data_IF_297671142026
#
_entry.id   IF_297671142026
#
_cell.length_a   1.000
_cell.length_b   1.000
_cell.length_c   1.000
_cell.angle_alpha   90.00
_cell.angle_beta   90.00
_cell.angle_gamma   90.00
#
_symmetry.space_group_name_H-M   'P 1'
#
loop_
_entity.id
_entity.type
_entity.pdbx_description
1 polymer ?
#
# COMPACT_ATOMS: atom_id res chain seq x y z
N UNK A 1 -10.60 -38.38 -23.68
CA UNK A 1 -10.76 -37.95 -21.84
C UNK A 1 -9.20 -36.83 -22.06
N UNK A 2 -9.95 -35.42 -22.82
CA UNK A 2 -8.75 -34.05 -22.31
C UNK A 2 -9.56 -33.37 -21.95
N UNK A 3 -10.89 -33.53 -21.13
CA UNK A 3 -11.57 -32.51 -20.56
C UNK A 3 -11.00 -31.73 -19.02
N UNK A 4 -10.25 -32.69 -18.51
CA UNK A 4 -10.19 -32.70 -16.91
C UNK A 4 -9.15 -31.31 -16.53
N UNK A 5 -8.46 -31.14 -17.87
CA UNK A 5 -6.89 -30.56 -17.66
C UNK A 5 -7.28 -29.06 -18.24
N UNK A 6 -8.12 -29.37 -19.15
CA UNK A 6 -8.36 -27.94 -20.38
C UNK A 6 -9.12 -27.07 -19.14
N UNK A 7 -10.45 -27.89 -18.59
CA UNK A 7 -10.91 -27.22 -17.28
C UNK A 7 -10.40 -26.40 -16.08
N UNK A 8 -9.50 -27.34 -15.73
CA UNK A 8 -8.43 -27.11 -14.55
C UNK A 8 -7.25 -25.60 -14.88
N UNK A 9 -6.88 -25.55 -16.43
CA UNK A 9 -6.24 -24.85 -16.90
C UNK A 9 -7.30 -23.19 -16.73
N UNK A 10 -8.26 -23.43 -16.78
CA UNK A 10 -9.36 -22.81 -17.05
C UNK A 10 -9.48 -21.78 -15.90
N UNK A 11 -9.74 -22.88 -14.95
CA UNK A 11 -10.13 -22.43 -13.22
C UNK A 11 -8.94 -21.70 -12.51
N UNK A 12 -7.80 -22.47 -12.80
CA UNK A 12 -6.07 -21.48 -12.14
C UNK A 12 -6.05 -20.34 -13.04
N UNK A 13 -6.26 -19.50 -14.50
CA UNK A 13 -6.29 -18.32 -15.04
C UNK A 13 -6.97 -17.47 -14.50
N UNK A 14 -8.56 -17.83 -14.33
CA UNK A 14 -9.69 -17.58 -13.26
C UNK A 14 -9.04 -16.63 -12.09
N UNK A 15 -8.57 -17.30 -11.22
CA UNK A 15 -7.80 -17.33 -9.75
C UNK A 15 -7.00 -16.21 -10.09
N UNK A 16 -5.70 -16.51 -10.82
CA UNK A 16 -4.98 -15.00 -11.21
C UNK A 16 -5.45 -14.26 -12.01
N UNK A 17 -6.47 -14.32 -12.49
CA UNK A 17 -7.37 -12.29 -13.29
C UNK A 17 -8.05 -12.29 -11.93
N UNK A 18 -8.75 -12.97 -11.10
CA UNK A 18 -9.52 -12.81 -9.56
C UNK A 18 -8.23 -11.54 -8.69
N UNK A 19 -7.03 -12.24 -8.47
CA UNK A 19 -6.07 -11.68 -8.02
C UNK A 19 -5.80 -10.63 -8.52
N UNK A 20 -5.49 -10.28 -9.72
CA UNK A 20 -4.73 -9.48 -10.66
C UNK A 20 -6.21 -8.31 -10.74
N UNK A 21 -7.30 -8.66 -10.65
CA UNK A 21 -7.84 -7.51 -10.44
C UNK A 21 -8.39 -6.83 -9.18
N UNK A 22 -8.36 -7.68 -7.82
CA UNK A 22 -7.65 -6.74 -6.47
C UNK A 22 -6.52 -6.56 -6.68
N UNK A 23 -5.77 -6.68 -6.66
CA UNK A 23 -4.47 -6.17 -6.28
C UNK A 23 -4.44 -4.50 -7.15
N UNK A 24 -4.88 -4.69 -8.46
CA UNK A 24 -5.18 -3.80 -9.23
C UNK A 24 -6.18 -2.63 -8.96
N UNK A 25 -7.21 -3.38 -7.87
CA UNK A 25 -8.22 -2.42 -7.20
C UNK A 25 -7.34 -1.78 -5.85
N UNK A 26 -6.57 -2.01 -5.37
CA UNK A 26 -5.69 -2.15 -3.95
C UNK A 26 -4.39 -1.16 -4.57
N UNK A 27 -3.93 -1.17 -5.18
CA UNK A 27 -3.25 -0.24 -6.27
C UNK A 27 -3.82 1.06 -6.34
N UNK A 28 -5.38 1.43 -6.84
CA UNK A 28 -5.79 2.60 -6.95
C UNK A 28 -6.48 3.10 -5.77
N UNK A 29 -6.50 2.51 -4.55
CA UNK A 29 -6.79 3.28 -3.16
C UNK A 29 -5.13 2.98 -2.69
N UNK A 30 -4.04 2.61 -2.94
CA UNK A 30 -3.13 3.22 -2.61
C UNK A 30 -2.16 4.74 -3.18
N UNK A 31 -2.72 4.75 -4.62
CA UNK A 31 -3.27 6.02 -5.34
C UNK A 31 -3.92 7.24 -4.66
N UNK A 32 -5.14 6.78 -4.71
CA UNK A 32 -6.14 7.63 -3.81
C UNK A 32 -5.61 8.45 -2.31
N UNK A 33 -4.89 7.27 -1.48
CA UNK A 33 -4.90 7.63 -0.22
C UNK A 33 -3.16 8.58 -0.30
N UNK A 34 -2.87 8.73 -1.43
CA UNK A 34 -1.49 9.59 -1.74
C UNK A 34 -1.84 11.24 -1.50
N UNK A 35 -3.19 11.24 -2.50
CA UNK A 35 -4.07 12.18 -2.51
C UNK A 35 -4.69 13.28 -1.14
N UNK A 36 -5.24 12.14 -0.57
CA UNK A 36 -5.79 12.47 0.70
C UNK A 36 -4.75 12.53 2.05
N UNK A 37 -3.48 12.04 2.04
CA UNK A 37 -2.48 12.14 3.14
C UNK A 37 -1.77 13.64 2.93
N UNK A 38 -2.10 14.61 1.17
CA UNK A 38 -1.57 15.53 1.30
C UNK A 38 -2.28 16.38 1.76
N UNK A 39 -3.37 16.32 1.01
CA UNK A 39 -4.79 17.43 1.73
C UNK A 39 -5.16 16.97 3.17
N UNK A 40 -4.54 16.29 3.48
CA UNK A 40 -4.78 16.07 5.09
C UNK A 40 -6.56 15.49 5.80
N UNK A 41 -6.82 14.98 5.01
CA UNK A 41 -8.14 14.03 4.89
C UNK A 41 -8.22 12.89 5.50
N UNK A 42 -7.97 13.01 6.97
CA UNK A 42 -8.14 11.74 8.08
C UNK A 42 -9.17 10.82 7.75
N UNK A 43 -10.43 11.51 7.74
CA UNK A 43 -11.99 10.84 7.15
C UNK A 43 -11.72 9.83 5.84
N UNK A 44 -11.18 10.70 5.05
CA UNK A 44 -11.01 9.80 3.85
C UNK A 44 -9.87 8.18 3.44
N UNK A 45 -9.16 8.83 4.44
CA UNK A 45 -7.72 7.80 4.80
C UNK A 45 -8.56 6.57 5.95
N UNK A 46 -9.39 6.86 6.89
CA UNK A 46 -9.75 5.29 7.45
C UNK A 46 -10.59 4.82 6.43
N UNK A 47 -11.73 5.34 5.16
CA UNK A 47 -12.46 4.82 4.53
C UNK A 47 -12.02 4.02 4.00
N UNK A 48 -10.47 4.47 2.99
CA UNK A 48 -9.95 4.12 2.18
C UNK A 48 -8.79 2.57 2.57
N UNK A 49 -8.67 2.87 4.36
CA UNK A 49 -7.88 1.92 4.83
C UNK A 49 -8.74 0.84 5.17
N UNK A 50 -10.05 0.64 5.65
CA UNK A 50 -10.74 -0.28 5.84
C UNK A 50 -10.76 -1.21 4.31
N UNK A 51 -11.57 -0.27 3.34
CA UNK A 51 -11.47 -0.84 2.26
C UNK A 51 -10.28 -1.79 1.33
N UNK A 52 -8.82 -1.10 1.89
CA UNK A 52 -7.67 -1.84 1.56
C UNK A 52 -7.97 -2.95 1.95
N UNK A 53 -8.04 -3.10 3.39
CA UNK A 53 -8.25 -4.35 4.46
C UNK A 53 -9.11 -5.45 3.94
N UNK A 54 -10.20 -5.32 3.80
CA UNK A 54 -11.13 -5.94 2.81
C UNK A 54 -10.32 -6.46 1.89
N UNK A 55 -9.74 -5.57 0.94
CA UNK A 55 -9.60 -6.41 -0.31
C UNK A 55 -8.51 -7.22 -0.09
N UNK A 56 -7.39 -6.84 0.74
CA UNK A 56 -6.27 -7.63 1.10
C UNK A 56 -6.40 -9.25 1.40
N UNK A 57 -7.87 -9.31 2.41
CA UNK A 57 -8.03 -10.74 3.29
C UNK A 57 -9.00 -11.37 1.69
N UNK A 58 -9.31 -10.57 0.89
CA UNK A 58 -10.24 -11.39 -0.31
C UNK A 58 -8.73 -11.99 -1.30
N UNK A 59 -7.75 -11.09 -1.13
CA UNK A 59 -6.42 -11.46 -1.59
C UNK A 59 -5.93 -12.63 -1.47
N UNK A 60 -5.64 -12.64 0.22
CA UNK A 60 -4.77 -13.48 0.50
C UNK A 60 -6.22 -14.80 0.80
N UNK A 61 -7.31 -15.17 0.77
CA UNK A 61 -7.77 -15.94 0.51
C UNK A 61 -7.79 -16.52 -1.28
N UNK A 62 -8.04 -15.77 -2.08
CA UNK A 62 -7.60 -16.22 -3.78
C UNK A 62 -5.76 -17.07 -3.76
N UNK A 63 -5.39 -16.34 -2.83
CA UNK A 63 -4.08 -16.85 -2.72
C UNK A 63 -3.76 -17.98 -2.37
N UNK A 64 -4.53 -18.30 -1.13
CA UNK A 64 -4.83 -19.69 -0.70
C UNK A 64 -4.92 -20.96 -1.73
N UNK A 65 -6.36 -20.15 -2.63
CA UNK A 65 -7.06 -21.38 -3.53
C UNK A 65 -6.00 -21.52 -3.76
N UNK A 66 -5.47 -20.61 -4.94
CA UNK A 66 -4.26 -20.75 -5.81
C UNK A 66 -3.43 -21.87 -5.81
N UNK A 67 -2.82 -21.95 -4.64
CA UNK A 67 -2.17 -22.52 -4.31
C UNK A 67 -1.81 -23.74 -3.96
N UNK A 68 -3.75 -24.16 -3.25
CA UNK A 68 -4.00 -25.15 -3.33
C UNK A 68 -4.48 -25.87 -4.65
N UNK A 69 -4.68 -25.53 -5.40
CA UNK A 69 -5.19 -25.97 -6.75
C UNK A 69 -3.48 -26.27 -7.67
N UNK A 70 -2.33 -25.77 -7.38
CA UNK A 70 -1.14 -25.74 -8.00
C UNK A 70 -0.90 -27.44 -7.58
N UNK A 71 -1.19 -27.32 -5.99
CA UNK A 71 -0.34 -28.75 -5.01
C UNK A 71 -1.81 -30.03 -5.64
N UNK A 72 -2.85 -29.42 -5.85
CA UNK A 72 -3.67 -30.57 -6.25
C UNK A 72 -3.37 -31.31 -7.61
N UNK A 73 -2.94 -30.36 -8.38
CA UNK A 73 -2.36 -31.06 -9.82
C UNK A 73 -1.39 -31.46 -9.46
N UNK A 74 -0.39 -31.55 -8.78
CA UNK A 74 0.83 -32.34 -8.59
C UNK A 74 0.58 -33.81 -8.05
N UNK A 75 -0.48 -33.81 -6.96
CA UNK A 75 -1.16 -35.16 -6.58
C UNK A 75 -1.94 -35.96 -7.28
N UNK A 76 -2.75 -35.19 -8.54
CA UNK A 76 -2.73 -35.96 -9.64
C UNK A 76 -2.18 -36.48 -10.39
N UNK A 77 -1.53 -35.96 -10.71
CA UNK A 77 -0.75 -36.10 -11.80
C UNK A 77 0.47 -37.31 -11.00
N UNK A 78 0.91 -37.72 -9.95
CA UNK A 78 1.70 -38.46 -9.07
C UNK A 78 3.11 -37.39 -9.33
N UNK A 79 3.27 -36.19 -9.47
CA UNK A 79 4.40 -35.67 -9.12
C UNK A 79 5.22 -35.70 -8.14
N UNK A 80 6.52 -36.55 -7.78
CA UNK A 80 6.71 -36.04 -6.44
C UNK A 80 7.55 -34.56 -6.56
N UNK A 81 6.81 -33.59 -5.08
CA UNK A 81 7.05 -32.61 -4.72
C UNK A 81 8.41 -32.61 -4.02
N UNK A 82 9.53 -32.03 -4.71
CA UNK A 82 10.24 -31.89 -3.64
C UNK A 82 10.06 -30.42 -2.72
N UNK A 83 9.95 -30.13 -1.14
CA UNK A 83 9.73 -29.04 -0.63
C UNK A 83 10.52 -28.06 -1.38
N UNK A 84 11.76 -28.11 -1.55
CA UNK A 84 12.62 -27.17 -2.11
C UNK A 84 12.39 -26.74 -3.43
N UNK A 85 11.47 -27.49 -4.26
CA UNK A 85 11.06 -27.27 -5.76
C UNK A 85 9.50 -26.73 -6.26
N UNK A 86 8.58 -26.71 -5.16
CA UNK A 86 7.61 -26.09 -5.46
C UNK A 86 7.37 -24.57 -5.38
N UNK A 87 7.99 -24.64 -6.59
CA UNK A 87 8.22 -22.80 -7.47
C UNK A 87 7.07 -23.40 -8.52
N UNK A 88 6.21 -21.97 -8.53
CA UNK A 88 5.34 -22.05 -9.95
C UNK A 88 6.16 -21.98 -11.25
N UNK A 89 7.54 -21.77 -11.00
CA UNK A 89 8.13 -21.78 -12.52
C UNK A 89 8.46 -23.46 -12.61
N UNK A 90 8.62 -24.33 -12.05
CA UNK A 90 8.72 -26.08 -11.66
C UNK A 90 6.95 -25.89 -12.77
N UNK A 91 5.97 -25.86 -11.86
CA UNK A 91 4.99 -26.12 -12.14
C UNK A 91 4.66 -25.84 -13.90
N UNK A 92 5.13 -25.30 -14.55
CA UNK A 92 5.34 -24.35 -15.56
C UNK A 92 6.09 -25.78 -16.37
N UNK A 93 7.07 -26.19 -16.20
CA UNK A 93 7.14 -27.30 -16.60
C UNK A 93 6.32 -28.13 -17.21
N UNK A 94 5.52 -28.62 -16.49
CA UNK A 94 4.65 -29.37 -16.71
C UNK A 94 3.38 -29.56 -17.53
N UNK A 95 3.14 -28.09 -17.86
CA UNK A 95 2.02 -27.64 -18.96
C UNK A 95 2.22 -27.72 -20.18
N UNK A 96 1.34 -28.01 -21.58
CA UNK A 96 1.43 -27.28 -22.27
C UNK A 96 1.84 -26.20 -22.54
N UNK A 97 2.21 -26.05 -24.23
CA UNK A 97 3.23 -25.00 -24.29
C UNK A 97 2.12 -23.51 -24.53
N UNK A 98 0.78 -23.87 -24.78
CA UNK A 98 -0.06 -22.50 -24.76
C UNK A 98 -0.65 -22.34 -23.46
N UNK A 99 -0.89 -23.36 -23.04
CA UNK A 99 -1.38 -22.99 -21.24
C UNK A 99 -0.04 -22.63 -20.75
N UNK A 100 0.91 -22.84 -20.54
CA UNK A 100 2.58 -22.41 -19.85
C UNK A 100 2.47 -20.65 -20.31
N UNK A 101 2.25 -20.68 -22.03
CA UNK A 101 2.39 -18.93 -22.44
C UNK A 101 1.35 -18.44 -21.69
N UNK A 102 -0.12 -18.44 -21.72
CA UNK A 102 -1.15 -17.81 -20.99
C UNK A 102 -0.95 -17.71 -19.69
N UNK A 103 -0.40 -18.63 -18.40
CA UNK A 103 0.12 -18.61 -17.37
C UNK A 103 0.80 -17.35 -16.83
N UNK A 104 2.16 -17.75 -17.91
CA UNK A 104 3.22 -16.93 -17.67
C UNK A 104 2.98 -15.60 -17.82
N UNK A 105 2.10 -15.20 -18.49
CA UNK A 105 2.03 -14.17 -18.92
C UNK A 105 0.99 -13.21 -17.83
N UNK A 106 0.09 -14.41 -17.20
CA UNK A 106 -0.88 -13.70 -15.98
C UNK A 106 -0.20 -13.38 -14.63
N UNK A 107 0.73 -14.76 -14.76
CA UNK A 107 1.88 -14.91 -13.70
C UNK A 107 2.79 -13.55 -13.35
N UNK A 108 3.23 -12.63 -14.68
CA UNK A 108 4.38 -11.77 -15.45
C UNK A 108 3.34 -10.42 -14.35
N UNK A 109 2.10 -10.37 -15.20
CA UNK A 109 1.40 -9.03 -14.54
C UNK A 109 1.25 -9.18 -13.41
N UNK A 110 0.26 -9.98 -12.57
CA UNK A 110 0.36 -10.04 -11.16
C UNK A 110 1.55 -9.39 -10.29
N UNK A 111 2.81 -9.87 -11.14
CA UNK A 111 4.24 -9.36 -10.74
C UNK A 111 4.28 -7.77 -10.50
N UNK A 112 3.90 -7.90 -11.73
CA UNK A 112 3.80 -5.99 -12.25
C UNK A 112 3.21 -5.42 -10.94
N UNK A 113 1.77 -5.35 -10.93
CA UNK A 113 0.80 -5.15 -9.96
C UNK A 113 1.64 -5.27 -8.58
N UNK A 114 2.05 -6.36 -7.85
CA UNK A 114 2.19 -6.48 -7.08
C UNK A 114 3.69 -5.43 -6.60
N UNK A 115 4.54 -5.42 -7.43
CA UNK A 115 5.84 -4.68 -7.41
C UNK A 115 5.39 -3.01 -7.23
N UNK A 116 3.99 -2.91 -8.37
CA UNK A 116 3.89 -1.39 -8.31
C UNK A 116 3.15 -0.93 -6.95
N UNK A 117 2.59 -1.82 -6.33
CA UNK A 117 1.61 -1.74 -5.39
C UNK A 117 2.54 -1.28 -3.45
N UNK A 118 3.31 -2.37 -3.86
CA UNK A 118 4.87 -2.11 -2.53
C UNK A 118 5.51 -0.81 -2.63
N UNK A 119 5.87 -0.50 -3.95
CA UNK A 119 6.38 1.15 -4.16
C UNK A 119 5.31 1.96 -3.49
N UNK A 120 4.03 1.65 -3.71
CA UNK A 120 3.01 2.71 -3.30
C UNK A 120 3.38 2.90 -2.08
N UNK A 121 2.32 2.01 -1.33
CA UNK A 121 2.48 1.92 -0.03
C UNK A 121 4.15 2.24 0.53
N UNK A 122 5.00 2.16 0.22
CA UNK A 122 6.39 2.53 0.55
C UNK A 122 6.24 4.05 0.78
N UNK A 123 6.06 4.43 -0.10
CA UNK A 123 5.87 6.07 -0.32
C UNK A 123 4.67 6.85 0.04
N UNK A 124 3.84 6.11 0.63
CA UNK A 124 2.50 7.01 1.36
C UNK A 124 2.95 6.93 2.76
N UNK A 125 3.80 5.49 3.03
CA UNK A 125 4.33 5.74 4.55
C UNK A 125 5.16 6.44 4.78
N UNK A 126 6.16 6.92 3.62
CA UNK A 126 7.30 7.78 4.04
C UNK A 126 6.51 9.49 4.08
N UNK A 127 5.68 9.89 3.22
CA UNK A 127 4.56 10.81 3.17
C UNK A 127 4.45 11.04 4.40
N UNK A 128 3.09 9.58 4.76
CA UNK A 128 2.73 9.70 6.61
C UNK A 128 3.97 10.67 7.47
N UNK A 129 4.93 9.83 7.25
CA UNK A 129 6.16 9.98 8.55
C UNK A 129 6.45 11.11 8.41
N UNK A 130 6.75 11.63 7.63
CA UNK A 130 6.78 13.13 7.17
C UNK A 130 5.97 14.51 7.76
N UNK A 131 4.93 14.01 7.24
CA UNK A 131 3.56 14.75 7.77
C UNK A 131 3.54 14.98 8.84
N UNK A 132 3.77 13.91 10.26
CA UNK A 132 3.68 13.65 11.21
C UNK A 132 4.99 14.30 11.90
N UNK A 133 5.98 14.11 11.02
CA UNK A 133 7.58 14.95 11.85
C UNK A 133 7.14 16.50 11.99
N UNK A 134 6.17 17.10 10.88
CA UNK A 134 6.01 18.00 10.62
C UNK A 134 4.79 18.82 11.76
N UNK A 135 4.12 17.98 11.86
CA UNK A 135 2.79 18.67 12.78
C UNK A 135 3.67 18.18 14.31
N UNK A 136 4.57 17.25 14.74
CA UNK A 136 5.29 17.43 15.71
C UNK A 136 6.12 19.05 16.01
N UNK A 137 6.68 19.15 15.22
CA UNK A 137 7.49 20.30 15.13
C UNK A 137 6.64 21.55 15.45
N UNK A 138 5.35 21.34 14.49
CA UNK A 138 4.46 23.02 14.84
C UNK A 138 3.69 22.67 16.27
N UNK A 139 3.87 21.54 16.71
CA UNK A 139 3.25 21.70 17.70
C UNK A 139 4.79 22.25 18.95
N UNK A 140 5.32 21.36 18.73
CA UNK A 140 6.36 21.68 19.71
C UNK A 140 7.13 23.35 19.66
N UNK A 141 6.80 24.08 18.75
CA UNK A 141 6.76 25.47 18.54
C UNK A 141 5.90 26.04 19.15
N UNK A 142 4.50 25.55 19.07
CA UNK A 142 3.79 26.38 20.16
C UNK A 142 3.77 26.05 21.55
N UNK A 143 4.21 24.98 21.69
CA UNK A 143 4.43 25.11 23.57
C UNK A 143 5.21 25.62 23.84
N UNK A 144 6.62 25.78 22.88
CA UNK A 144 7.87 27.05 23.13
C UNK A 144 7.29 28.34 23.31
N UNK A 145 6.38 28.75 22.51
CA UNK A 145 6.12 30.12 22.39
C UNK A 145 4.77 30.25 23.53
N UNK A 146 4.16 29.53 24.02
CA UNK A 146 3.25 29.29 25.22
C UNK A 146 4.08 29.54 26.57
N UNK A 147 5.35 28.63 26.95
CA UNK A 147 6.29 28.78 27.79
C UNK A 147 6.83 30.14 27.80
N UNK A 148 7.13 30.97 26.55
CA UNK A 148 7.79 32.32 26.67
C UNK A 148 7.13 33.38 27.18
N UNK A 149 5.59 33.15 28.10
CA UNK A 149 4.62 34.02 28.23
C UNK A 149 5.58 34.57 29.11
N UNK A 150 5.92 35.63 29.23
CA UNK A 150 6.69 36.79 30.53
C UNK A 150 5.44 36.63 31.84
N UNK A 151 6.19 36.51 32.85
CA UNK A 151 5.32 36.90 34.30
C UNK A 151 5.04 38.36 33.77
N UNK A 152 3.37 38.40 34.31
CA UNK A 152 3.03 40.31 33.76
C UNK A 152 3.20 40.13 35.78
N UNK A 153 4.15 40.50 35.86
CA UNK A 153 4.08 41.47 37.12
C UNK A 153 3.07 43.21 36.59
N UNK A 154 2.13 43.06 37.57
CA UNK A 154 1.36 44.17 38.28
C UNK A 154 2.03 44.86 38.84
N UNK A 155 2.65 45.82 38.44
CA UNK A 155 3.21 46.65 39.69
C UNK A 155 4.14 48.05 39.33
N UNK A 156 4.14 49.10 39.02
CA UNK A 156 4.96 50.50 39.10
C UNK A 156 4.78 50.82 37.54
N UNK A 157 5.09 51.80 37.51
CA UNK A 157 5.19 52.72 36.72
C UNK A 157 7.29 52.84 36.00
N UNK A 158 7.72 52.67 34.76
CA UNK A 158 8.63 53.81 34.71
C UNK A 158 8.88 53.63 33.37
N UNK A 159 9.08 55.05 32.51
CA UNK A 159 9.56 55.17 31.23
C UNK A 159 10.37 54.72 30.73
N UNK A 160 10.71 54.31 29.45
CA UNK A 160 11.89 54.93 28.74
C UNK A 160 11.76 54.02 27.41
N UNK A 161 11.22 54.64 26.02
CA UNK A 161 11.84 54.77 24.69
C UNK A 161 12.29 53.35 23.97
N UNK A 162 11.13 52.76 23.08
CA UNK A 162 11.56 52.90 21.75
C UNK A 162 12.41 52.23 21.42
N UNK A 163 11.92 50.90 20.80
CA UNK A 163 12.81 50.33 19.27
C UNK A 163 11.38 49.09 18.76
N UNK A 164 11.05 49.63 17.51
CA UNK A 164 10.78 49.12 16.26
C UNK A 164 10.32 47.91 16.91
N UNK A 165 9.41 46.55 16.70
CA UNK A 165 8.49 45.62 16.66
C UNK A 165 8.30 45.25 14.98
N UNK A 166 8.89 44.52 14.15
CA UNK A 166 8.79 44.76 13.47
C UNK A 166 8.50 43.07 13.25
N UNK A 167 7.00 42.68 12.60
CA UNK A 167 6.32 41.18 12.50
C UNK A 167 6.90 40.81 11.49
N UNK A 168 7.45 39.56 11.46
CA UNK A 168 7.80 39.07 10.31
C UNK A 168 6.62 38.41 9.59
N UNK A 169 6.33 39.00 8.70
CA UNK A 169 5.75 38.23 7.45
C UNK A 169 5.98 37.13 7.04
N UNK A 170 5.16 35.59 7.13
CA UNK A 170 5.24 35.02 6.66
C UNK A 170 5.02 35.20 4.95
N UNK A 171 5.92 35.52 3.98
CA UNK A 171 5.82 35.75 2.82
C UNK A 171 5.24 34.60 1.68
N UNK A 172 4.30 33.67 1.59
CA UNK A 172 3.99 32.94 1.19
C UNK A 172 3.65 33.44 -0.72
N UNK A 173 4.62 33.43 -1.38
CA UNK A 173 3.72 34.55 -2.50
C UNK A 173 3.48 32.40 -3.55
N UNK A 174 2.74 32.87 -4.47
CA UNK A 174 1.96 32.13 -5.32
C UNK A 174 2.80 32.13 -6.45
#
# INVERSE_FOLDING_TARGET
MKQPFIEWISNISEIFTKEIKIYKNLLDLEIQKKGNILEKNGKALESLTKESYNLMVGASELERVRMNEIENFYKEKKIEISEEKNSFNEFLNHIDRNSNFKLKGLAGELKEVLQSLKEKIILNEKLMKTNQEIFKLSIDALKRASETEIPVSYGSVSVKTSTRNTPVMLNTKA
#
